data_IF_483769388293
#
_entry.id   IF_483769388293
#
_cell.length_a   1.000
_cell.length_b   1.000
_cell.length_c   1.000
_cell.angle_alpha   90.00
_cell.angle_beta   90.00
_cell.angle_gamma   90.00
#
_symmetry.space_group_name_H-M   'P 1'
#
loop_
_entity.id
_entity.type
_entity.pdbx_description
1 polymer ?
#
# COMPACT_ATOMS: atom_id res chain seq x y z
N UNK A 1 -13.36 -17.22 -14.04
CA UNK A 1 -13.96 -16.88 -15.43
C UNK A 1 -14.42 -15.59 -15.32
N UNK A 2 -13.29 -14.25 -15.62
CA UNK A 2 -13.62 -13.16 -15.40
C UNK A 2 -15.13 -13.11 -16.18
N UNK A 3 -15.95 -12.44 -15.90
CA UNK A 3 -17.57 -11.73 -16.30
C UNK A 3 -17.12 -10.82 -17.35
N UNK A 4 -17.47 -10.64 -18.24
CA UNK A 4 -17.50 -10.16 -19.52
C UNK A 4 -18.44 -7.98 -19.23
N UNK A 5 -17.33 -7.69 -18.09
CA UNK A 5 -17.90 -6.71 -17.15
C UNK A 5 -16.48 -6.13 -16.94
N UNK A 6 -17.11 -4.70 -16.05
CA UNK A 6 -15.77 -4.36 -15.10
C UNK A 6 -15.83 -4.80 -14.01
N UNK A 7 -14.51 -4.83 -13.66
CA UNK A 7 -14.13 -5.32 -12.30
C UNK A 7 -14.20 -4.22 -11.33
N UNK A 8 -15.14 -4.93 -10.24
CA UNK A 8 -15.68 -4.55 -9.31
C UNK A 8 -14.83 -4.53 -8.11
N UNK A 9 -14.96 -3.83 -6.86
CA UNK A 9 -14.04 -3.86 -5.38
C UNK A 9 -14.46 -4.86 -5.11
N UNK A 10 -15.34 -5.60 -5.14
CA UNK A 10 -15.82 -7.10 -4.52
C UNK A 10 -15.70 -8.09 -5.15
N UNK A 11 -15.16 -7.88 -6.59
CA UNK A 11 -14.32 -9.22 -7.06
C UNK A 11 -13.09 -8.79 -6.98
N UNK A 12 -12.39 -8.07 -6.69
CA UNK A 12 -10.82 -8.45 -6.23
C UNK A 12 -10.87 -8.70 -4.34
N UNK A 13 -11.97 -8.26 -3.64
CA UNK A 13 -11.91 -8.35 -2.18
C UNK A 13 -13.17 -8.58 -2.19
N UNK A 14 -14.11 -9.53 -1.82
CA UNK A 14 -15.09 -9.79 -1.26
C UNK A 14 -15.51 -9.20 0.34
N UNK A 15 -16.78 -8.78 -0.06
CA UNK A 15 -17.27 -7.67 1.36
C UNK A 15 -17.08 -8.47 2.53
N UNK A 16 -17.33 -9.96 2.58
CA UNK A 16 -17.32 -10.78 3.76
C UNK A 16 -15.90 -10.88 4.26
N UNK A 17 -14.70 -10.22 3.24
CA UNK A 17 -13.44 -10.78 3.96
C UNK A 17 -12.72 -9.52 4.28
N UNK A 18 -11.67 -9.54 5.50
CA UNK A 18 -10.79 -8.44 5.02
C UNK A 18 -9.55 -8.64 5.09
N UNK A 19 -8.91 -9.58 4.29
CA UNK A 19 -7.88 -9.82 3.44
C UNK A 19 -7.80 -10.98 2.46
N UNK A 20 -6.64 -11.19 1.50
CA UNK A 20 -6.69 -12.35 0.16
C UNK A 20 -4.95 -12.49 0.18
N UNK A 21 -4.68 -13.17 -0.72
CA UNK A 21 -3.62 -13.00 -1.12
C UNK A 21 -3.24 -12.94 -1.94
N UNK A 22 -2.64 -11.67 -2.64
CA UNK A 22 -2.15 -11.22 -4.03
C UNK A 22 -0.46 -11.68 -4.37
N UNK A 23 -0.29 -12.21 -5.04
CA UNK A 23 1.03 -12.89 -5.46
C UNK A 23 1.89 -13.66 -4.20
N UNK A 24 1.43 -13.99 -3.60
CA UNK A 24 1.86 -14.90 -2.27
C UNK A 24 1.45 -13.58 -1.37
N UNK A 25 1.57 -12.98 -0.98
CA UNK A 25 1.49 -11.53 -0.41
C UNK A 25 0.33 -11.26 0.69
N UNK A 26 -0.04 -11.43 1.36
CA UNK A 26 -1.17 -11.23 2.25
C UNK A 26 -1.96 -9.46 2.36
N UNK A 27 -2.43 -9.37 1.43
CA UNK A 27 -3.18 -7.85 1.51
C UNK A 27 -4.28 -7.95 2.11
N UNK A 28 -4.55 -6.43 2.83
CA UNK A 28 -5.64 -6.41 3.66
C UNK A 28 -6.09 -5.43 3.61
N UNK A 29 -7.81 -5.33 3.24
CA UNK A 29 -9.00 -4.53 2.30
C UNK A 29 -8.70 -3.02 2.66
N UNK A 30 -8.04 -2.53 3.42
CA UNK A 30 -7.71 -1.43 4.02
C UNK A 30 -5.71 -0.51 3.63
N UNK A 31 -4.88 -1.70 3.00
CA UNK A 31 -3.67 -1.76 3.12
C UNK A 31 -3.61 -0.31 2.46
N UNK A 32 -4.16 -0.45 0.64
CA UNK A 32 -4.10 1.09 0.02
C UNK A 32 -4.47 2.46 0.94
N UNK A 33 -5.25 2.66 1.10
CA UNK A 33 -6.06 3.53 2.60
C UNK A 33 -4.70 4.09 3.06
N UNK A 34 -5.05 2.65 4.06
CA UNK A 34 -3.85 3.31 5.13
C UNK A 34 -2.26 3.91 4.44
N UNK A 35 -1.60 2.90 3.94
CA UNK A 35 -0.62 3.50 2.94
C UNK A 35 -0.55 4.96 2.39
N UNK A 36 -1.27 5.56 1.67
CA UNK A 36 -1.68 7.14 1.25
C UNK A 36 -2.20 7.94 2.72
N UNK A 37 -2.92 7.20 3.73
CA UNK A 37 -2.91 7.96 5.31
C UNK A 37 -1.45 8.19 5.60
N UNK A 38 -0.67 7.40 5.87
CA UNK A 38 0.50 7.28 6.42
C UNK A 38 1.57 8.10 5.84
N UNK A 39 1.67 8.14 4.16
CA UNK A 39 2.45 9.00 3.50
C UNK A 39 2.18 10.37 3.50
N UNK A 40 0.76 10.44 3.30
CA UNK A 40 0.66 12.19 3.42
C UNK A 40 1.01 12.44 5.29
N UNK A 41 0.55 11.65 6.10
CA UNK A 41 0.84 11.95 7.89
C UNK A 41 2.68 12.05 7.65
N UNK A 42 3.57 11.66 6.96
CA UNK A 42 4.63 11.65 6.97
C UNK A 42 5.26 13.10 6.79
N UNK A 43 5.00 13.37 5.27
CA UNK A 43 4.92 14.62 4.68
C UNK A 43 4.67 15.89 5.62
N UNK A 44 3.94 15.71 6.38
CA UNK A 44 3.43 16.79 7.09
C UNK A 44 3.73 16.58 8.73
N UNK A 45 4.71 15.36 8.95
CA UNK A 45 5.27 15.30 10.42
C UNK A 45 6.91 15.69 10.69
N UNK A 46 7.37 16.57 11.04
CA UNK A 46 8.55 17.05 11.60
C UNK A 46 9.52 16.48 11.84
N UNK A 47 10.68 16.02 11.31
CA UNK A 47 11.71 15.22 11.67
C UNK A 47 12.24 14.80 12.95
N UNK A 48 11.85 16.31 13.86
CA UNK A 48 12.13 15.81 15.79
C UNK A 48 10.61 14.83 16.25
N UNK A 49 9.56 14.97 15.41
CA UNK A 49 8.33 14.39 16.04
C UNK A 49 8.91 12.71 16.19
N UNK A 50 8.78 12.51 17.82
CA UNK A 50 9.38 10.71 18.06
C UNK A 50 7.95 10.26 17.66
N UNK A 51 6.94 10.43 16.65
CA UNK A 51 5.89 9.52 15.95
C UNK A 51 6.51 8.91 14.56
N UNK A 52 7.29 9.73 14.07
CA UNK A 52 8.31 10.30 12.15
C UNK A 52 8.31 8.39 12.06
N UNK A 53 9.01 7.73 13.06
CA UNK A 53 10.07 6.69 13.25
C UNK A 53 8.91 5.34 12.77
N UNK A 54 7.63 5.67 13.80
CA UNK A 54 6.27 4.58 13.99
C UNK A 54 5.91 4.64 12.37
N UNK A 55 5.32 6.04 11.49
CA UNK A 55 4.88 6.07 10.37
C UNK A 55 5.44 5.30 9.12
N UNK A 56 6.82 5.59 9.42
CA UNK A 56 7.57 5.28 8.56
C UNK A 56 8.05 3.74 8.82
N UNK A 57 7.89 3.04 9.63
CA UNK A 57 8.08 1.42 10.16
C UNK A 57 6.47 0.78 9.33
N UNK A 58 5.42 1.47 9.41
CA UNK A 58 4.30 1.30 8.99
C UNK A 58 4.20 1.67 7.49
N UNK A 59 4.62 2.58 7.04
CA UNK A 59 4.60 2.25 5.48
C UNK A 59 5.97 1.23 4.98
N UNK A 60 6.62 1.18 5.48
CA UNK A 60 7.45 -0.02 4.99
C UNK A 60 6.68 -1.57 5.27
N UNK A 61 6.42 -1.69 6.45
CA UNK A 61 5.45 -3.11 6.52
C UNK A 61 4.31 -2.71 5.68
N UNK A 62 3.52 -1.92 5.38
CA UNK A 62 2.62 -2.24 3.65
C UNK A 62 3.02 -1.96 2.74
N UNK A 63 4.20 -1.54 2.39
CA UNK A 63 5.08 -1.73 0.85
C UNK A 63 4.77 -2.84 -0.21
N UNK A 64 5.32 -4.27 0.87
CA UNK A 64 4.86 -5.27 -0.25
C UNK A 64 3.82 -5.40 -0.46
N UNK A 65 2.72 -5.62 0.32
CA UNK A 65 1.37 -5.33 -0.07
C UNK A 65 0.25 -4.26 -1.42
N UNK A 66 1.31 -3.17 -1.11
CA UNK A 66 0.95 -1.91 -2.20
C UNK A 66 1.96 -2.11 -3.25
N UNK A 67 2.80 -2.90 -3.55
CA UNK A 67 3.50 -3.45 -4.60
C UNK A 67 2.57 -4.72 -5.15
N UNK A 68 2.30 -6.04 -4.51
CA UNK A 68 1.40 -6.50 -4.80
C UNK A 68 0.15 -6.40 -5.57
N UNK A 69 -0.37 -5.27 -5.25
CA UNK A 69 -1.71 -5.02 -5.33
C UNK A 69 -1.31 -3.89 -6.85
N UNK A 70 -0.02 -3.76 -7.47
CA UNK A 70 0.11 -3.64 -8.78
C UNK A 70 -0.60 -1.71 -8.83
N UNK A 71 -0.15 -1.19 -7.61
CA UNK A 71 -0.73 0.57 -7.30
C UNK A 71 0.19 0.85 -8.49
N UNK A 72 1.46 0.62 -7.98
CA UNK A 72 2.61 1.05 -8.99
C UNK A 72 2.72 0.92 -10.60
N UNK A 73 2.32 0.01 -11.05
CA UNK A 73 1.83 -0.32 -12.51
C UNK A 73 0.93 0.87 -12.86
N UNK A 74 0.21 1.77 -12.53
CA UNK A 74 -1.02 2.51 -12.47
C UNK A 74 -0.61 4.14 -12.46
N UNK A 75 0.05 4.34 -11.03
CA UNK A 75 0.46 5.49 -10.19
C UNK A 75 1.96 4.98 -9.74
N UNK A 76 2.49 6.79 -9.71
CA UNK A 76 3.74 6.82 -9.16
C UNK A 76 3.62 7.87 -8.24
N UNK A 77 4.53 7.28 -6.61
CA UNK A 77 4.30 8.65 -5.98
C UNK A 77 5.57 9.70 -6.14
N UNK A 78 4.55 10.98 -5.77
CA UNK A 78 4.81 12.33 -5.61
C UNK A 78 6.53 12.43 -4.59
N UNK A 79 6.28 11.78 -3.71
CA UNK A 79 7.42 11.85 -2.96
C UNK A 79 8.92 10.78 -3.10
N UNK A 80 10.12 11.47 -3.44
CA UNK A 80 11.09 10.43 -3.54
C UNK A 80 11.25 9.92 -2.25
N UNK A 81 11.14 9.79 -1.31
CA UNK A 81 10.90 8.86 0.27
C UNK A 81 10.58 8.12 0.15
N UNK A 82 9.22 8.34 -0.40
CA UNK A 82 7.89 7.27 -0.37
C UNK A 82 8.44 6.64 -1.36
N UNK A 83 9.03 6.77 -2.68
CA UNK A 83 9.35 6.04 -3.55
C UNK A 83 10.53 5.24 -3.54
N UNK A 84 11.42 5.52 -2.57
CA UNK A 84 12.55 4.82 -1.72
C UNK A 84 12.03 3.90 -1.12
N UNK A 85 10.76 3.72 -0.36
CA UNK A 85 10.61 3.01 0.97
C UNK A 85 9.54 1.69 -0.24
N UNK A 86 9.41 2.24 -1.53
CA UNK A 86 8.44 1.09 -1.80
C UNK A 86 9.65 0.40 -3.32
N UNK A 87 10.68 0.68 -3.40
CA UNK A 87 11.83 0.37 -4.45
C UNK A 87 12.41 -0.77 -2.85
N UNK A 88 12.99 -0.19 -1.77
CA UNK A 88 13.06 -1.48 -0.97
C UNK A 88 12.46 -2.55 -0.80
N UNK A 89 10.95 -2.31 -1.08
CA UNK A 89 9.73 -3.56 -0.91
C UNK A 89 9.89 -4.39 -2.18
N UNK A 90 10.13 -3.74 -3.20
CA UNK A 90 10.66 -4.58 -4.58
C UNK A 90 11.66 -5.46 -4.84
N UNK A 91 12.77 -5.04 -4.00
CA UNK A 91 14.10 -5.74 -4.10
C UNK A 91 14.08 -7.05 -3.49
N UNK A 92 13.58 -7.35 -2.82
CA UNK A 92 12.94 -8.97 -1.73
C UNK A 92 12.23 -9.53 -2.98
#
# INVERSE_FOLDING_TARGET
MASEGAVRPEDVLSDADNSTTVDGVSVRKGTVAAFIANAKLLETTPESDPRRAAIESELRNLAPAVCAVGLLDVFTPRSVFITSILNEAAAD
#
